data_IF_732197384613
#
_entry.id   IF_732197384613
#
_cell.length_a   1.000
_cell.length_b   1.000
_cell.length_c   1.000
_cell.angle_alpha   90.00
_cell.angle_beta   90.00
_cell.angle_gamma   90.00
#
_symmetry.space_group_name_H-M   'P 1'
#
loop_
_entity.id
_entity.type
_entity.pdbx_description
1 polymer ?
#
# COMPACT_ATOMS: atom_id res chain seq x y z
N UNK A 1 8.12 -10.65 13.82
CA UNK A 1 7.47 -11.20 12.29
C UNK A 1 6.59 -9.75 11.72
N UNK A 2 6.55 -9.57 10.82
CA UNK A 2 6.42 -7.94 9.96
C UNK A 2 4.75 -8.13 9.76
N UNK A 3 3.51 -7.72 10.83
CA UNK A 3 2.37 -8.05 11.00
C UNK A 3 1.66 -7.63 9.34
N UNK A 4 2.11 -6.91 8.98
CA UNK A 4 2.02 -6.10 7.58
C UNK A 4 1.83 -7.28 6.25
N UNK A 5 3.04 -7.70 6.32
CA UNK A 5 3.25 -9.03 5.05
C UNK A 5 2.05 -10.10 5.50
N UNK A 6 2.24 -10.77 6.41
CA UNK A 6 0.98 -11.67 7.17
C UNK A 6 -0.20 -11.27 6.52
N UNK A 7 -0.99 -10.08 6.91
CA UNK A 7 -1.99 -9.69 6.60
C UNK A 7 -2.12 -9.91 5.07
N UNK A 8 -1.35 -8.70 4.30
CA UNK A 8 -1.56 -9.18 2.77
C UNK A 8 -1.71 -10.33 2.23
N UNK A 9 -0.27 -11.62 2.77
CA UNK A 9 -0.74 -12.72 1.93
C UNK A 9 -2.06 -13.38 2.51
N UNK A 10 -2.51 -13.20 3.92
CA UNK A 10 -3.62 -13.83 4.03
C UNK A 10 -4.61 -13.17 3.58
N UNK A 11 -5.02 -11.85 3.18
CA UNK A 11 -5.71 -11.63 1.54
C UNK A 11 -5.96 -12.33 0.45
N UNK A 12 -4.66 -11.86 0.30
CA UNK A 12 -4.85 -12.46 -1.20
C UNK A 12 -5.24 -13.71 -1.29
N UNK A 13 -4.25 -14.73 -0.49
CA UNK A 13 -4.73 -16.01 -0.23
C UNK A 13 -6.42 -16.86 0.19
N UNK A 14 -7.08 -15.89 1.21
CA UNK A 14 -8.06 -16.03 1.49
C UNK A 14 -9.70 -15.49 1.12
N UNK A 15 -9.08 -14.05 0.79
CA UNK A 15 -9.99 -13.26 0.62
C UNK A 15 -10.23 -12.24 1.86
N UNK A 16 -9.63 -12.33 2.68
CA UNK A 16 -10.06 -11.78 4.04
C UNK A 16 -8.62 -10.77 4.68
N UNK A 17 -9.11 -9.27 5.16
CA UNK A 17 -7.72 -8.89 5.39
C UNK A 17 -8.11 -8.95 7.31
N UNK A 18 -6.68 -8.96 7.73
CA UNK A 18 -6.80 -9.42 9.24
C UNK A 18 -6.58 -8.06 10.01
N UNK A 19 -7.04 -7.97 10.76
CA UNK A 19 -6.97 -6.80 12.02
C UNK A 19 -5.32 -7.02 12.29
N UNK A 20 -4.81 -5.59 12.75
CA UNK A 20 -3.43 -5.34 13.16
C UNK A 20 -3.47 -6.00 15.32
N UNK A 21 -4.38 -6.23 15.44
CA UNK A 21 -4.46 -7.11 16.92
C UNK A 21 -5.16 -8.43 16.78
N UNK A 22 -5.69 -8.96 15.20
CA UNK A 22 -5.91 -10.23 15.54
C UNK A 22 -5.07 -11.03 14.39
N UNK A 23 -3.84 -10.45 14.39
CA UNK A 23 -3.18 -11.47 13.24
C UNK A 23 -2.34 -12.79 13.80
N UNK A 24 -3.20 -13.95 13.95
CA UNK A 24 -2.57 -15.24 14.11
C UNK A 24 -1.45 -15.35 13.63
N UNK A 25 -0.56 -16.34 14.78
CA UNK A 25 0.43 -17.35 14.20
C UNK A 25 0.74 -17.66 12.56
N UNK A 26 1.67 -17.81 12.30
CA UNK A 26 1.95 -18.46 11.14
C UNK A 26 1.85 -19.40 11.01
N UNK A 27 0.49 -20.75 10.56
CA UNK A 27 0.32 -22.13 11.06
C UNK A 27 1.49 -22.67 9.90
N UNK A 28 2.42 -23.86 10.67
CA UNK A 28 3.47 -24.38 10.12
C UNK A 28 3.24 -24.76 8.47
N UNK A 29 2.24 -25.42 8.60
CA UNK A 29 1.92 -25.37 7.08
C UNK A 29 1.57 -24.38 5.45
N UNK A 30 1.97 -23.44 6.07
CA UNK A 30 1.52 -22.23 5.14
C UNK A 30 3.20 -21.47 5.42
N UNK A 31 4.10 -22.15 5.93
CA UNK A 31 5.14 -21.32 5.72
C UNK A 31 6.26 -21.53 4.80
N UNK A 32 6.44 -22.41 4.07
CA UNK A 32 6.40 -22.60 2.54
C UNK A 32 6.20 -21.73 1.62
N UNK A 33 4.88 -21.35 1.42
CA UNK A 33 3.80 -20.72 0.99
C UNK A 33 4.48 -19.33 1.69
N UNK A 34 4.32 -18.93 2.17
CA UNK A 34 4.66 -17.29 2.87
C UNK A 34 5.83 -17.01 2.58
N UNK A 35 6.64 -17.83 2.86
CA UNK A 35 8.68 -17.73 2.63
C UNK A 35 8.23 -17.05 0.73
N UNK A 36 7.65 -18.05 -0.20
CA UNK A 36 7.86 -18.04 -1.34
C UNK A 36 7.06 -16.72 -1.77
N UNK A 37 6.57 -15.78 -1.43
CA UNK A 37 5.13 -14.88 -1.43
C UNK A 37 6.11 -13.72 -1.11
N UNK A 38 7.12 -13.86 0.32
CA UNK A 38 7.66 -12.77 1.00
C UNK A 38 9.11 -13.12 -0.25
N UNK A 39 9.90 -13.95 -0.74
CA UNK A 39 10.56 -13.52 -1.64
C UNK A 39 10.48 -12.74 -2.73
N UNK A 40 8.82 -12.64 -2.91
CA UNK A 40 8.57 -11.96 -4.19
C UNK A 40 7.70 -10.53 -3.75
N UNK A 41 8.54 -10.43 -2.97
CA UNK A 41 8.09 -8.62 -2.17
C UNK A 41 10.12 -7.95 -2.67
N UNK A 42 10.00 -6.70 -3.11
CA UNK A 42 10.82 -5.70 -2.79
C UNK A 42 10.60 -4.83 -1.96
N UNK A 43 11.86 -4.32 -1.54
CA UNK A 43 11.90 -3.35 -0.75
C UNK A 43 11.66 -1.89 -1.26
N UNK A 44 10.76 -1.14 -0.78
CA UNK A 44 10.74 0.30 -1.68
C UNK A 44 11.62 0.64 -1.10
N UNK A 45 12.15 1.93 -2.15
CA UNK A 45 13.38 2.98 -2.27
C UNK A 45 12.78 4.17 -2.07
N UNK A 46 13.11 4.95 -1.05
CA UNK A 46 12.22 6.53 -1.25
C UNK A 46 12.94 7.67 -2.73
N UNK A 47 14.06 7.44 -3.05
CA UNK A 47 13.85 7.72 -4.53
C UNK A 47 13.75 7.11 -5.94
N UNK A 48 12.88 6.00 -5.52
CA UNK A 48 12.78 5.18 -6.91
C UNK A 48 10.89 5.89 -6.58
N UNK A 49 10.69 6.22 -5.23
CA UNK A 49 8.89 6.67 -5.45
C UNK A 49 8.61 7.64 -5.41
N UNK A 50 9.21 8.61 -5.49
CA UNK A 50 9.22 10.31 -5.97
C UNK A 50 9.77 10.52 -7.62
N UNK A 51 10.13 9.90 -8.00
CA UNK A 51 10.63 9.73 -9.46
C UNK A 51 9.27 9.17 -10.01
N UNK A 52 8.46 9.03 -9.93
CA UNK A 52 6.95 8.44 -10.95
C UNK A 52 5.76 8.49 -9.76
N UNK A 53 4.56 9.13 -10.65
CA UNK A 53 3.68 8.95 -9.98
C UNK A 53 2.96 7.23 -9.79
N UNK A 54 1.73 7.44 -9.14
CA UNK A 54 1.34 6.09 -9.18
C UNK A 54 -0.19 6.34 -9.23
N UNK A 55 -1.02 5.12 -9.11
CA UNK A 55 -2.29 4.66 -9.31
C UNK A 55 -2.41 3.69 -8.29
N UNK A 56 -3.70 3.65 -7.22
CA UNK A 56 -4.39 3.56 -6.58
C UNK A 56 -5.42 2.57 -7.09
N UNK A 57 -5.24 1.86 -7.12
CA UNK A 57 -7.14 0.90 -7.34
C UNK A 57 -7.39 -0.13 -5.90
N UNK A 58 -8.68 0.21 -5.84
CA UNK A 58 -9.08 -0.54 -4.28
C UNK A 58 -10.20 -1.95 -5.24
N UNK A 59 -10.61 -2.24 -4.22
CA UNK A 59 -11.29 -3.46 -4.86
C UNK A 59 -12.65 -3.17 -5.44
N UNK A 60 -13.76 -1.86 -5.03
CA UNK A 60 -14.52 -1.97 -5.67
C UNK A 60 -14.73 -0.63 -7.10
N UNK A 61 -13.21 -1.16 -7.61
CA UNK A 61 -12.67 -0.44 -8.59
C UNK A 61 -12.67 1.33 -8.93
N UNK A 62 -12.84 1.74 -7.60
CA UNK A 62 -12.56 3.17 -7.21
C UNK A 62 -10.77 3.13 -7.35
N UNK A 63 -10.24 4.32 -8.05
CA UNK A 63 -9.29 4.82 -8.30
C UNK A 63 -8.36 5.95 -8.42
N UNK A 64 -7.76 6.37 -7.76
CA UNK A 64 -6.51 7.56 -7.80
C UNK A 64 -5.32 7.16 -8.37
N UNK A 65 -4.59 9.30 -8.71
CA UNK A 65 -3.69 8.93 -8.90
C UNK A 65 -2.84 9.69 -7.71
N UNK A 66 -1.57 9.45 -7.78
CA UNK A 66 -0.49 9.49 -6.51
C UNK A 66 0.90 10.40 -6.81
N UNK A 67 0.47 11.52 -6.21
CA UNK A 67 2.08 11.91 -6.63
C UNK A 67 2.90 11.96 -5.12
N UNK A 68 4.10 11.88 -5.32
CA UNK A 68 5.05 11.58 -4.06
C UNK A 68 5.85 12.83 -4.11
N UNK A 69 5.97 13.52 -3.52
CA UNK A 69 6.95 14.91 -3.98
C UNK A 69 8.29 14.47 -2.84
N UNK A 70 9.58 14.90 -3.18
CA UNK A 70 11.01 14.66 -2.30
C UNK A 70 11.11 14.92 -0.85
N UNK A 71 10.04 16.37 -0.95
CA UNK A 71 10.20 16.74 0.36
C UNK A 71 9.28 15.92 1.53
N UNK A 72 8.16 15.17 0.64
CA UNK A 72 7.85 14.19 1.81
C UNK A 72 6.02 14.07 1.83
N UNK A 73 5.67 15.33 0.83
CA UNK A 73 4.24 15.62 0.28
C UNK A 73 3.87 15.18 -0.46
N UNK A 74 2.56 14.51 -0.33
CA UNK A 74 1.85 13.62 -1.31
C UNK A 74 0.47 14.68 -1.75
N UNK A 75 0.00 14.46 -3.54
CA UNK A 75 -0.91 14.68 -3.72
C UNK A 75 -1.56 13.10 -4.00
N UNK A 76 -2.85 13.31 -3.24
CA UNK A 76 -4.02 12.56 -3.85
C UNK A 76 -5.37 12.62 -4.74
N UNK A 77 -5.26 12.20 -6.23
CA UNK A 77 -6.60 13.05 -7.11
C UNK A 77 -7.34 11.64 -7.39
N UNK A 78 -8.86 12.18 -7.33
CA UNK A 78 -9.62 10.61 -7.98
C UNK A 78 -9.57 10.97 -9.41
N UNK A 79 -9.58 9.66 -10.05
CA UNK A 79 -9.40 9.69 -11.55
C UNK A 79 -11.06 10.50 -12.29
N UNK A 80 -11.83 10.24 -11.51
CA UNK A 80 -12.95 10.56 -12.22
C UNK A 80 -13.81 11.83 -11.64
N UNK A 81 -13.26 12.07 -10.48
CA UNK A 81 -13.75 13.27 -10.17
C UNK A 81 -12.58 14.46 -9.95
N UNK A 82 -12.95 15.95 -9.57
CA UNK A 82 -11.80 16.80 -8.96
C UNK A 82 -11.42 16.50 -7.38
N UNK A 83 -12.01 15.75 -6.96
CA UNK A 83 -11.40 15.48 -5.04
C UNK A 83 -10.15 15.45 -5.39
N UNK A 84 -9.52 16.11 -4.23
CA UNK A 84 -8.11 15.91 -3.90
C UNK A 84 -7.70 15.97 -2.52
N UNK A 85 -6.83 15.37 -2.55
CA UNK A 85 -6.12 14.72 -0.89
C UNK A 85 -4.75 15.64 -0.70
N UNK A 86 -4.43 16.32 0.41
CA UNK A 86 -3.20 16.42 0.53
C UNK A 86 -2.62 15.77 1.91
N UNK A 87 -1.15 15.37 1.74
CA UNK A 87 -0.71 14.19 2.85
C UNK A 87 0.54 13.89 3.12
N UNK A 88 1.25 13.40 3.67
CA UNK A 88 2.77 13.24 3.90
C UNK A 88 3.55 11.42 3.80
N UNK A 89 4.27 11.63 3.21
CA UNK A 89 5.07 10.06 2.89
C UNK A 89 6.34 9.93 3.23
N UNK A 90 6.76 8.84 3.67
CA UNK A 90 8.17 7.89 4.16
C UNK A 90 8.38 6.38 3.55
N UNK A 91 9.49 6.63 3.00
CA UNK A 91 10.08 4.95 3.21
C UNK A 91 10.50 4.42 4.36
N UNK A 92 9.94 3.16 5.19
CA UNK A 92 10.53 2.77 6.66
C UNK A 92 11.05 1.46 6.40
N UNK A 93 11.70 0.59 6.44
CA UNK A 93 12.46 -0.93 6.35
C UNK A 93 12.22 -1.01 5.09
N UNK A 94 11.75 -0.13 3.47
CA UNK A 94 11.48 -0.58 2.56
C UNK A 94 10.05 -0.69 2.50
N UNK A 95 8.88 -0.25 3.08
CA UNK A 95 7.42 0.09 3.42
C UNK A 95 7.45 1.59 3.12
N UNK A 96 6.46 1.96 1.77
CA UNK A 96 6.49 2.91 1.42
C UNK A 96 4.42 3.30 2.85
N UNK A 97 5.01 4.27 3.27
CA UNK A 97 3.77 4.99 4.13
C UNK A 97 3.71 6.20 4.15
N UNK A 98 1.98 6.30 3.79
CA UNK A 98 1.52 7.11 3.44
C UNK A 98 0.19 7.52 4.12
N UNK A 99 -0.23 9.05 4.39
CA UNK A 99 -1.39 9.17 5.27
C UNK A 99 -1.86 10.60 4.44
N UNK A 100 -2.93 10.73 4.22
CA UNK A 100 -3.75 11.98 3.94
C UNK A 100 -4.88 11.92 5.23
N UNK A 101 -5.13 13.23 5.10
CA UNK A 101 -6.64 13.64 5.72
C UNK A 101 -6.91 14.56 5.39
N UNK A 102 -8.65 14.44 5.19
CA UNK A 102 -9.46 15.80 5.36
C UNK A 102 -9.96 15.90 6.53
N UNK A 103 -10.79 17.04 7.10
CA UNK A 103 -11.51 17.22 8.11
C UNK A 103 -12.07 16.78 9.23
N UNK A 104 -12.33 15.10 8.62
CA UNK A 104 -13.30 14.36 9.40
C UNK A 104 -11.96 12.77 9.32
N UNK A 105 -11.74 12.83 8.52
CA UNK A 105 -11.16 11.37 8.68
C UNK A 105 -9.44 11.24 8.66
N UNK A 106 -8.72 10.37 8.76
CA UNK A 106 -7.18 10.13 8.45
C UNK A 106 -7.25 8.53 8.07
N UNK A 107 -6.51 8.94 6.82
CA UNK A 107 -6.32 7.80 5.76
C UNK A 107 -5.02 7.47 6.08
N UNK A 108 -4.60 6.35 6.11
CA UNK A 108 -3.13 5.38 6.37
C UNK A 108 -2.58 4.53 5.21
N UNK A 109 -1.70 4.76 4.24
CA UNK A 109 -1.64 3.55 3.71
C UNK A 109 -0.13 3.09 4.02
N UNK A 110 0.02 1.04 4.11
CA UNK A 110 1.26 0.64 4.05
C UNK A 110 1.55 -0.42 2.60
N UNK A 111 2.19 0.38 2.03
CA UNK A 111 2.55 -0.58 0.54
C UNK A 111 3.66 -0.92 0.64
N UNK A 112 3.58 -2.66 0.08
CA UNK A 112 4.88 -3.43 -0.26
C UNK A 112 4.99 -3.50 -1.73
N UNK A 113 6.00 -3.76 -1.65
CA UNK A 113 6.48 -4.06 -3.46
C UNK A 113 6.45 -5.36 -3.90
N UNK A 114 6.35 -5.38 -5.10
CA UNK A 114 6.56 -6.34 -6.12
C UNK A 114 7.82 -6.65 -6.72
N UNK A 115 8.44 -7.54 -6.55
CA UNK A 115 9.93 -7.97 -7.41
C UNK A 115 9.86 -8.47 -8.74
N UNK A 116 8.52 -9.24 -8.97
CA UNK A 116 8.01 -9.70 -10.55
C UNK A 116 7.74 -8.99 -11.63
N UNK A 117 7.19 -8.03 -11.10
CA UNK A 117 5.80 -7.26 -11.30
C UNK A 117 5.92 -5.70 -10.86
N UNK A 118 5.32 -4.50 -11.71
CA UNK A 118 4.98 -3.35 -11.69
C UNK A 118 3.85 -3.12 -10.70
N UNK A 119 3.26 -3.99 -10.15
CA UNK A 119 1.63 -3.84 -9.48
C UNK A 119 2.23 -4.46 -7.94
N UNK A 120 2.18 -3.47 -7.07
CA UNK A 120 2.42 -3.32 -5.93
C UNK A 120 0.83 -3.34 -5.33
N UNK A 121 1.32 -4.01 -3.70
CA UNK A 121 -0.05 -4.31 -2.67
C UNK A 121 -0.09 -3.55 -1.24
N UNK A 122 -0.75 -3.12 -0.81
CA UNK A 122 -1.09 -2.44 0.66
C UNK A 122 -2.43 -2.58 1.51
N UNK A 123 -2.39 -2.18 2.33
CA UNK A 123 -3.07 -1.75 2.97
C UNK A 123 -3.65 -0.26 3.52
N UNK A 124 -5.29 0.00 3.73
CA UNK A 124 -5.43 1.02 3.93
C UNK A 124 -6.09 0.59 5.75
N UNK A 125 -5.82 1.76 6.51
CA UNK A 125 -6.14 2.53 7.48
C UNK A 125 -6.96 3.52 7.36
N UNK A 126 -8.37 3.10 8.05
CA UNK A 126 -9.09 4.56 8.28
C UNK A 126 -9.44 5.17 9.63
N UNK A 127 -9.25 5.96 10.10
CA UNK A 127 -8.78 6.14 11.56
C UNK A 127 -8.29 5.50 12.53
N UNK A 128 -6.96 4.54 12.08
CA UNK A 128 -6.29 3.84 12.97
C UNK A 128 -6.48 2.03 12.78
N UNK A 129 -8.04 1.80 12.06
CA UNK A 129 -8.42 0.60 12.00
C UNK A 129 -8.27 0.10 10.28
N UNK A 130 -7.81 -1.27 10.05
CA UNK A 130 -7.83 -1.86 9.01
C UNK A 130 -9.43 -1.74 7.98
N UNK A 131 -9.18 -1.02 6.72
CA UNK A 131 -10.26 -0.91 5.83
C UNK A 131 -10.17 -1.54 4.74
N UNK A 132 -9.30 -1.74 3.99
CA UNK A 132 -8.85 -2.34 2.65
C UNK A 132 -7.66 -2.68 1.93
N UNK A 133 -7.68 -3.36 1.21
CA UNK A 133 -6.28 -4.02 0.45
C UNK A 133 -6.63 -3.14 -0.77
N UNK A 134 -5.66 -2.64 -1.38
CA UNK A 134 -5.83 -1.69 -2.69
C UNK A 134 -4.01 -2.45 -3.23
N UNK A 135 -4.31 -2.48 -4.75
CA UNK A 135 -3.34 -2.43 -5.42
C UNK A 135 -2.69 -1.01 -5.60
N UNK A 136 -1.40 -0.83 -6.42
CA UNK A 136 -0.68 0.36 -6.31
C UNK A 136 0.28 -0.19 -7.71
N UNK A 137 -0.03 0.59 -8.79
CA UNK A 137 0.72 0.24 -10.50
C UNK A 137 1.64 2.00 -10.34
N UNK A 138 3.16 1.72 -10.35
CA UNK A 138 3.96 3.36 -10.90
C UNK A 138 3.51 3.46 -12.14
N UNK A 139 3.11 4.80 -12.62
CA UNK A 139 2.89 5.26 -13.82
C UNK A 139 4.09 6.11 -14.56
N UNK A 140 4.65 5.44 -15.47
CA UNK A 140 5.54 6.01 -16.49
C UNK A 140 5.00 7.50 -16.69
N UNK A 141 6.11 8.55 -16.12
CA UNK A 141 6.18 10.00 -16.59
C UNK A 141 6.46 10.40 -17.83
N UNK A 142 5.64 10.64 -18.27
CA UNK A 142 5.85 11.24 -20.12
C UNK A 142 6.70 12.02 -19.29
N UNK A 143 7.86 11.99 -20.53
CA UNK A 143 9.27 13.08 -20.42
C UNK A 143 8.68 13.72 -21.88
#
# INVERSE_FOLDING_TARGET
>A
MNSLYFQLFWREKHGVMLEVNGVPDLPKRLEDEFTQWINNRKKIMSFEVNLQSWVKVDEDGSSTHIELKPNGTLTEKDLFSEKSLVGQWKVVDGVLLMRVADNATVVEYQVVGNRSHNIHCGVVHIDGVVNNYCKFVQVKNSQ
#
